data_IF_448980041943
#
_entry.id   IF_448980041943
#
_cell.length_a   1.000
_cell.length_b   1.000
_cell.length_c   1.000
_cell.angle_alpha   90.00
_cell.angle_beta   90.00
_cell.angle_gamma   90.00
#
_symmetry.space_group_name_H-M   'P 1'
#
loop_
_entity.id
_entity.type
_entity.pdbx_description
1 polymer ?
#
# COMPACT_ATOMS: atom_id res chain seq x y z
N UNK A 1 -12.43 28.50 7.82
CA UNK A 1 -10.85 27.47 7.52
C UNK A 1 -10.38 27.78 6.06
N UNK A 2 -9.47 27.73 5.75
CA UNK A 2 -9.07 27.89 3.99
C UNK A 2 -9.42 26.83 3.86
N UNK A 3 -9.51 27.25 2.26
CA UNK A 3 -9.39 25.92 1.25
C UNK A 3 -8.71 26.05 0.65
N UNK A 4 -8.51 24.31 0.63
CA UNK A 4 -7.59 23.48 0.61
C UNK A 4 -7.60 23.52 -1.06
N UNK A 5 -6.66 23.99 -2.24
CA UNK A 5 -6.47 23.92 -3.47
C UNK A 5 -5.38 23.31 -4.09
N UNK A 6 -4.64 23.13 -3.19
CA UNK A 6 -3.12 22.00 -3.45
C UNK A 6 -3.14 20.43 -3.47
N UNK A 7 -3.96 19.79 -3.93
CA UNK A 7 -4.13 18.75 -4.12
C UNK A 7 -2.82 17.61 -4.96
N UNK A 8 -2.54 18.69 -5.80
CA UNK A 8 -1.06 17.85 -6.79
C UNK A 8 0.01 17.81 -5.93
N UNK A 9 -0.01 18.57 -4.96
CA UNK A 9 1.12 18.45 -4.09
C UNK A 9 0.89 17.47 -3.26
N UNK A 10 -0.50 17.21 -2.52
CA UNK A 10 -0.46 15.82 -1.52
C UNK A 10 -1.77 15.63 -1.62
N UNK A 11 -2.68 15.00 -1.41
CA UNK A 11 -4.13 14.71 -0.99
C UNK A 11 -4.22 14.27 0.89
N UNK A 12 -5.79 14.82 0.96
CA UNK A 12 -6.06 14.52 2.49
C UNK A 12 -6.42 12.58 1.96
N UNK A 13 -6.17 11.99 3.35
CA UNK A 13 -6.73 11.09 3.48
C UNK A 13 -8.16 10.86 3.64
N UNK A 14 -8.93 9.62 2.78
CA UNK A 14 -10.07 9.64 2.48
C UNK A 14 -10.53 8.79 3.74
N UNK A 15 -11.55 8.80 4.74
CA UNK A 15 -11.96 8.23 5.82
C UNK A 15 -11.98 6.64 4.93
N UNK A 16 -12.42 6.04 4.36
CA UNK A 16 -12.47 4.52 3.72
C UNK A 16 -11.44 4.04 3.46
N UNK A 17 -10.23 4.85 3.34
CA UNK A 17 -8.13 4.30 3.57
C UNK A 17 -7.93 4.66 4.85
N UNK A 18 -8.18 5.63 6.02
CA UNK A 18 -8.41 5.37 6.80
C UNK A 18 -8.64 3.97 7.66
N UNK A 19 -9.73 4.09 7.68
CA UNK A 19 -10.57 2.68 8.27
C UNK A 19 -9.66 1.60 7.99
N UNK A 20 -9.80 1.13 6.31
CA UNK A 20 -8.81 0.33 6.34
C UNK A 20 -7.47 0.02 6.33
N UNK A 21 -6.63 0.74 6.80
CA UNK A 21 -5.51 1.28 8.04
C UNK A 21 -5.70 0.63 9.12
N UNK A 22 -6.50 1.31 9.56
CA UNK A 22 -6.63 1.07 11.28
C UNK A 22 -6.18 -0.47 11.46
N UNK A 23 -6.69 -0.85 11.48
CA UNK A 23 -6.67 -2.58 11.79
C UNK A 23 -5.09 -3.22 11.88
N UNK A 24 -4.65 -2.78 10.78
CA UNK A 24 -2.97 -3.03 10.74
C UNK A 24 -1.93 -2.36 11.59
N UNK A 25 -2.60 -1.19 12.48
CA UNK A 25 -1.53 0.00 13.06
C UNK A 25 -2.07 -0.31 14.17
N UNK A 26 -3.12 -1.78 14.73
CA UNK A 26 -3.37 -1.59 15.83
C UNK A 26 -3.52 -3.28 16.13
N UNK A 27 -4.05 -4.09 15.71
CA UNK A 27 -4.30 -5.06 15.75
C UNK A 27 -3.67 -6.31 15.11
N UNK A 28 -3.15 -6.35 13.57
CA UNK A 28 -2.77 -6.84 13.33
C UNK A 28 -1.23 -6.43 12.41
N UNK A 29 -0.61 -5.58 13.34
CA UNK A 29 1.08 -5.12 13.51
C UNK A 29 1.85 -6.24 12.77
N UNK A 30 1.49 -7.49 12.40
CA UNK A 30 2.45 -8.64 12.11
C UNK A 30 3.65 -8.14 10.82
N UNK A 31 4.73 -8.83 11.01
CA UNK A 31 5.64 -8.41 9.76
C UNK A 31 5.22 -9.12 8.60
N UNK A 32 4.70 -9.07 7.44
CA UNK A 32 4.22 -9.80 6.18
C UNK A 32 5.37 -10.79 6.00
N UNK A 33 6.42 -10.86 6.45
CA UNK A 33 7.60 -11.66 5.76
C UNK A 33 7.93 -12.67 7.09
N UNK A 34 7.21 -12.71 7.86
CA UNK A 34 6.73 -13.59 9.07
C UNK A 34 6.21 -14.63 8.69
N UNK A 35 6.66 -15.80 8.37
CA UNK A 35 6.10 -17.26 7.79
C UNK A 35 5.76 -18.49 8.67
N UNK A 36 5.78 -17.90 9.87
CA UNK A 36 6.05 -19.07 10.73
C UNK A 36 5.18 -18.72 11.89
N UNK A 37 4.03 -17.85 11.93
CA UNK A 37 2.64 -16.93 13.03
C UNK A 37 1.57 -16.78 12.15
N UNK A 38 0.48 -17.15 12.36
CA UNK A 38 -0.64 -16.27 12.31
C UNK A 38 -0.46 -14.71 12.27
N UNK A 39 0.27 -13.66 13.17
CA UNK A 39 0.27 -12.61 12.72
C UNK A 39 1.36 -12.20 11.54
N UNK A 40 1.66 -12.54 11.17
CA UNK A 40 2.93 -12.62 9.90
C UNK A 40 2.31 -13.18 9.03
N UNK A 41 1.01 -14.20 8.81
CA UNK A 41 0.54 -14.39 7.87
C UNK A 41 -0.85 -13.30 7.56
N UNK A 42 -1.31 -13.43 9.08
CA UNK A 42 -2.55 -12.06 8.79
C UNK A 42 -2.01 -10.95 7.87
N UNK A 43 -0.64 -10.23 8.02
CA UNK A 43 -0.40 -9.18 7.16
C UNK A 43 0.20 -9.29 5.58
N UNK A 44 0.56 -10.53 5.80
CA UNK A 44 1.12 -10.68 4.55
C UNK A 44 -0.22 -11.11 3.82
N UNK A 45 -1.19 -11.62 3.88
CA UNK A 45 -2.63 -11.85 3.02
C UNK A 45 -2.89 -10.70 2.74
N UNK A 46 -2.82 -9.10 3.73
CA UNK A 46 -3.30 -8.25 3.42
C UNK A 46 -2.37 -7.35 2.05
N UNK A 47 -1.40 -7.49 2.19
CA UNK A 47 -0.15 -6.92 1.40
C UNK A 47 -0.88 -7.69 -0.01
N UNK A 48 -1.04 -8.94 0.08
CA UNK A 48 -0.94 -9.56 -0.95
C UNK A 48 -3.02 -9.12 -2.10
N UNK A 49 -3.77 -9.00 -0.78
CA UNK A 49 -5.13 -8.22 -1.60
C UNK A 49 -4.84 -6.84 -1.78
N UNK A 50 -3.99 -6.09 -1.25
CA UNK A 50 -3.48 -4.87 -1.46
C UNK A 50 -3.07 -4.69 -3.12
N UNK A 51 -1.79 -5.94 -3.50
CA UNK A 51 -1.28 -6.03 -4.48
C UNK A 51 -2.34 -6.26 -5.77
N UNK A 52 -3.36 -7.13 -5.38
CA UNK A 52 -3.85 -7.40 -6.66
C UNK A 52 -5.66 -6.61 -7.15
N UNK A 53 -5.67 -5.82 -5.99
CA UNK A 53 -6.47 -4.50 -6.47
C UNK A 53 -5.73 -3.54 -7.11
N UNK A 54 -4.38 -3.61 -6.85
CA UNK A 54 -3.56 -2.22 -7.46
C UNK A 54 -3.44 -2.84 -8.99
N UNK A 55 -2.57 -4.25 -8.86
CA UNK A 55 -3.04 -4.59 -10.48
C UNK A 55 -3.63 -4.84 -11.41
N UNK A 56 -5.17 -4.97 -10.82
CA UNK A 56 -6.52 -5.07 -11.80
C UNK A 56 -7.03 -3.66 -12.19
N UNK A 57 -6.57 -2.62 -10.80
CA UNK A 57 -7.32 -1.12 -11.40
C UNK A 57 -6.50 -1.00 -12.53
N UNK A 58 -5.14 -1.19 -12.97
CA UNK A 58 -3.88 -0.72 -14.46
C UNK A 58 -4.32 -2.06 -15.23
N UNK A 59 -4.84 -3.65 -14.82
CA UNK A 59 -4.42 -4.07 -15.77
C UNK A 59 -3.35 -4.79 -16.07
N UNK A 60 -2.83 -5.09 -14.84
CA UNK A 60 -1.78 -5.86 -15.12
C UNK A 60 -1.67 -7.31 -13.83
N UNK A 61 -1.00 -8.13 -14.25
CA UNK A 61 -1.02 -8.81 -13.35
C UNK A 61 -0.40 -8.56 -11.61
N UNK A 62 -0.66 -9.25 -10.89
CA UNK A 62 -0.21 -9.11 -9.43
C UNK A 62 1.27 -9.02 -9.43
N UNK A 63 1.73 -10.24 -9.92
CA UNK A 63 3.54 -10.42 -10.10
C UNK A 63 4.34 -9.35 -10.65
N UNK A 64 3.36 -8.46 -11.86
CA UNK A 64 3.83 -7.42 -12.34
C UNK A 64 3.95 -5.74 -10.98
N UNK A 65 3.28 -6.09 -10.25
CA UNK A 65 3.41 -4.62 -9.10
C UNK A 65 4.69 -5.07 -8.40
N UNK A 66 5.46 -3.62 -8.11
CA UNK A 66 6.41 -3.84 -6.74
C UNK A 66 5.83 -2.85 -5.92
N UNK A 67 6.17 -2.87 -4.71
CA UNK A 67 5.61 -1.71 -3.78
C UNK A 67 6.73 -0.70 -3.36
N UNK A 68 6.93 0.03 -3.14
CA UNK A 68 8.25 1.37 -2.85
C UNK A 68 7.34 1.79 -2.24
N UNK A 69 8.44 3.08 -1.59
CA UNK A 69 8.12 4.25 -0.49
C UNK A 69 7.07 5.18 -1.63
N UNK A 70 7.39 5.39 -2.75
CA UNK A 70 6.78 6.34 -3.88
C UNK A 70 7.22 6.71 -4.87
N UNK A 71 6.90 7.16 -5.76
CA UNK A 71 6.71 7.29 -7.25
C UNK A 71 8.46 7.91 -7.71
N UNK A 72 9.15 8.90 -6.89
CA UNK A 72 10.43 9.04 -6.52
C UNK A 72 11.40 7.83 -6.77
N UNK A 73 10.91 6.70 -5.53
CA UNK A 73 12.24 5.56 -5.54
C UNK A 73 11.58 4.61 -6.80
N UNK A 74 10.25 4.40 -7.11
CA UNK A 74 9.94 4.14 -8.34
C UNK A 74 10.23 3.81 -9.82
N UNK A 75 10.59 5.61 -9.95
CA UNK A 75 11.53 5.96 -11.14
C UNK A 75 12.77 5.90 -11.19
N UNK A 76 13.61 5.53 -10.02
CA UNK A 76 14.77 5.36 -9.90
C UNK A 76 15.35 3.72 -9.87
N UNK A 77 14.37 2.76 -9.85
CA UNK A 77 14.33 1.48 -9.95
C UNK A 77 13.85 1.23 -11.14
N UNK A 78 12.94 1.64 -11.63
CA UNK A 78 12.85 1.96 -13.28
C UNK A 78 13.94 2.18 -14.36
N UNK A 79 14.65 3.46 -13.87
CA UNK A 79 15.33 3.79 -14.87
C UNK A 79 17.01 3.14 -14.84
N UNK A 80 17.44 3.02 -13.40
CA UNK A 80 18.41 2.52 -13.15
C UNK A 80 18.49 1.24 -12.33
N UNK A 81 17.93 0.81 -11.74
CA UNK A 81 18.29 -0.61 -11.47
C UNK A 81 18.09 -0.68 -10.32
#
# INVERSE_FOLDING_TARGET
>A
MPIYLDNNATTPLDERVLEAMLPYLREHFGNPSSTTHAFGWTAGAAVDVAREELAGAIGASPEEVTFTAGATESDNMALLG
#
